data_IF_720759613945
#
_entry.id   IF_720759613945
#
_cell.length_a   1.000
_cell.length_b   1.000
_cell.length_c   1.000
_cell.angle_alpha   90.00
_cell.angle_beta   90.00
_cell.angle_gamma   90.00
#
_symmetry.space_group_name_H-M   'P 1'
#
loop_
_entity.id
_entity.type
_entity.pdbx_description
1 polymer ?
#
# COMPACT_ATOMS: atom_id res chain seq x y z
N UNK A 1 12.82 9.42 -2.73
CA UNK A 1 12.16 9.37 -4.00
C UNK A 1 13.22 9.42 -5.12
N UNK A 2 12.71 9.63 -6.16
CA UNK A 2 13.04 9.10 -7.56
C UNK A 2 13.54 10.86 -8.01
N UNK A 3 15.14 10.76 -8.43
CA UNK A 3 15.37 12.64 -8.68
C UNK A 3 16.30 12.30 -9.97
N UNK A 4 16.30 13.29 -10.44
CA UNK A 4 17.38 13.78 -11.98
C UNK A 4 18.37 14.96 -11.63
N UNK A 5 19.00 14.77 -12.85
CA UNK A 5 19.88 16.03 -12.41
C UNK A 5 19.99 16.55 -14.21
N UNK A 6 19.92 17.64 -14.52
CA UNK A 6 20.08 18.43 -15.81
C UNK A 6 21.25 20.03 -15.53
N UNK A 7 21.74 19.49 -16.85
CA UNK A 7 22.39 20.58 -16.86
C UNK A 7 22.58 21.15 -18.23
N UNK A 8 23.13 22.36 -18.66
CA UNK A 8 23.68 22.68 -19.99
C UNK A 8 24.89 23.37 -20.20
N UNK A 9 25.17 23.04 -21.60
CA UNK A 9 26.44 23.35 -21.70
C UNK A 9 26.48 24.45 -22.95
N UNK A 10 27.48 25.51 -22.47
CA UNK A 10 27.71 26.21 -23.44
C UNK A 10 29.48 25.89 -24.30
N UNK A 11 29.46 26.24 -25.71
CA UNK A 11 30.70 26.09 -26.15
C UNK A 11 30.98 27.23 -26.82
N UNK A 12 32.35 27.94 -26.94
CA UNK A 12 32.70 29.09 -27.27
C UNK A 12 34.42 29.19 -27.29
N UNK A 13 34.72 28.94 -28.89
CA UNK A 13 36.14 29.00 -29.50
C UNK A 13 36.58 27.95 -28.50
N UNK A 14 36.48 26.81 -28.13
CA UNK A 14 36.74 25.49 -27.86
C UNK A 14 36.81 25.21 -26.47
N UNK A 15 36.38 26.73 -26.10
CA UNK A 15 36.13 26.49 -24.16
C UNK A 15 34.88 26.09 -24.29
N UNK A 16 34.44 25.00 -23.13
CA UNK A 16 33.30 24.73 -22.81
C UNK A 16 32.90 25.19 -21.23
N UNK A 17 31.58 25.86 -21.26
CA UNK A 17 31.08 26.51 -19.76
C UNK A 17 30.18 26.08 -19.54
N UNK A 18 29.57 25.33 -18.16
CA UNK A 18 28.82 24.23 -17.79
C UNK A 18 27.78 25.42 -17.30
N UNK A 19 26.35 25.20 -16.85
CA UNK A 19 25.66 25.85 -16.33
C UNK A 19 25.31 25.52 -14.85
N UNK A 20 24.67 26.03 -13.89
CA UNK A 20 24.13 25.30 -12.76
C UNK A 20 23.47 23.85 -13.18
N UNK A 21 23.68 23.25 -12.22
CA UNK A 21 22.97 21.68 -12.02
C UNK A 21 21.33 22.02 -11.27
N UNK A 22 20.54 21.43 -11.90
CA UNK A 22 19.07 21.59 -11.66
C UNK A 22 18.48 20.21 -11.36
N UNK A 23 18.11 20.26 -10.38
CA UNK A 23 17.21 18.32 -9.84
C UNK A 23 16.11 18.43 -9.76
N UNK A 24 15.27 17.65 -10.61
CA UNK A 24 13.89 17.39 -10.48
C UNK A 24 13.78 15.99 -9.79
N UNK A 25 12.57 16.31 -8.91
CA UNK A 25 11.82 15.46 -7.95
C UNK A 25 10.71 14.83 -8.52
N UNK A 26 10.58 13.41 -8.47
CA UNK A 26 8.94 12.66 -8.50
C UNK A 26 8.38 13.05 -7.32
N UNK A 27 6.89 13.81 -7.74
CA UNK A 27 5.85 14.24 -6.63
C UNK A 27 4.86 12.58 -6.37
N UNK A 28 5.47 12.39 -5.28
CA UNK A 28 4.13 11.50 -4.37
C UNK A 28 3.00 12.22 -4.36
N UNK A 29 2.40 11.45 -5.37
CA UNK A 29 0.46 11.92 -4.97
C UNK A 29 -0.34 10.08 -4.55
N UNK A 30 0.09 9.10 -4.53
CA UNK A 30 0.00 8.25 -4.09
C UNK A 30 0.10 7.76 -2.07
N UNK A 31 -0.84 7.74 -1.51
CA UNK A 31 -0.95 6.78 0.12
C UNK A 31 -1.64 6.40 0.80
N UNK A 32 -0.99 5.35 1.41
CA UNK A 32 -1.93 4.47 1.87
C UNK A 32 -1.52 4.46 3.50
N UNK A 33 -2.84 4.39 4.44
CA UNK A 33 -2.68 3.85 5.82
C UNK A 33 -3.60 3.15 6.08
N UNK A 34 -3.09 2.03 7.40
CA UNK A 34 -3.85 1.20 7.38
C UNK A 34 -4.60 1.17 9.14
N UNK A 35 -5.59 1.08 9.43
CA UNK A 35 -5.81 0.74 10.65
C UNK A 35 -6.62 -0.22 11.06
N UNK A 36 -6.33 -0.70 12.22
CA UNK A 36 -7.47 -1.97 12.84
C UNK A 36 -8.38 -1.21 13.57
N UNK A 37 -9.93 -1.92 13.74
CA UNK A 37 -10.81 -1.33 14.46
C UNK A 37 -10.83 -2.00 16.17
N UNK A 38 -10.20 -2.82 16.56
CA UNK A 38 -9.83 -3.24 17.88
C UNK A 38 -8.01 -2.83 17.83
N UNK A 39 -8.14 -2.34 19.05
CA UNK A 39 -6.70 -2.71 19.88
C UNK A 39 -6.04 -3.98 20.51
N UNK A 40 -6.92 -4.57 20.80
CA UNK A 40 -7.10 -5.48 21.75
C UNK A 40 -7.32 -6.84 20.94
N UNK A 41 -6.92 -8.49 21.00
CA UNK A 41 -7.40 -9.57 20.48
C UNK A 41 -7.56 -10.46 21.68
N UNK A 42 -7.64 -12.06 21.18
CA UNK A 42 -7.79 -13.06 21.82
C UNK A 42 -7.46 -14.02 20.23
N UNK A 43 -7.02 -15.48 20.30
CA UNK A 43 -6.75 -15.72 19.97
C UNK A 43 -8.04 -16.82 19.48
N UNK A 44 -8.52 -16.68 18.12
CA UNK A 44 -9.63 -17.03 16.89
C UNK A 44 -10.48 -16.23 17.03
N UNK A 45 -9.98 -14.44 17.40
CA UNK A 45 -10.92 -13.30 17.02
C UNK A 45 -10.67 -13.39 16.07
N UNK A 46 -12.41 -12.66 15.34
CA UNK A 46 -12.25 -11.94 14.03
C UNK A 46 -11.89 -9.93 14.18
N UNK A 47 -11.14 -10.03 13.51
CA UNK A 47 -10.35 -8.32 13.56
C UNK A 47 -10.55 -7.97 12.33
N UNK A 48 -10.92 -6.74 12.24
CA UNK A 48 -11.25 -5.62 11.10
C UNK A 48 -10.12 -5.22 10.43
N UNK A 49 -9.71 -4.71 9.58
CA UNK A 49 -8.96 -3.78 9.22
C UNK A 49 -9.26 -2.76 7.96
N UNK A 50 -8.98 -1.72 7.88
CA UNK A 50 -9.24 -0.67 6.68
C UNK A 50 -8.26 -0.18 6.22
N UNK A 51 -7.69 -0.06 5.11
CA UNK A 51 -6.97 0.43 4.18
C UNK A 51 -7.04 1.67 3.91
N UNK A 52 -7.08 2.91 3.90
CA UNK A 52 -7.23 4.25 2.83
C UNK A 52 -6.52 4.38 2.01
N UNK A 53 -6.43 4.24 0.63
CA UNK A 53 -5.77 4.51 -0.26
C UNK A 53 -6.08 6.20 -0.95
N UNK A 54 -5.19 7.33 -0.73
CA UNK A 54 -5.52 8.31 -1.46
C UNK A 54 -4.77 9.17 -2.35
N UNK A 55 -5.27 9.57 -3.21
CA UNK A 55 -4.82 10.19 -4.85
C UNK A 55 -5.26 11.40 -4.32
N UNK A 56 -4.00 11.87 -4.31
CA UNK A 56 -4.05 13.74 -4.81
C UNK A 56 -3.48 14.16 -5.75
N UNK A 57 -3.17 12.97 -6.70
CA UNK A 57 -2.89 13.85 -8.03
C UNK A 57 -3.75 13.80 -8.59
N UNK A 58 -3.62 14.07 -10.28
CA UNK A 58 -4.73 14.29 -11.60
C UNK A 58 -4.78 13.13 -12.48
N UNK A 59 -4.05 12.39 -12.12
CA UNK A 59 -3.80 11.10 -12.78
C UNK A 59 -4.62 9.49 -12.14
N UNK A 60 -5.25 9.04 -12.68
CA UNK A 60 -5.92 7.65 -11.95
C UNK A 60 -4.79 7.05 -11.83
N UNK A 61 -4.60 6.03 -10.59
CA UNK A 61 -3.90 4.76 -9.95
C UNK A 61 -4.96 3.53 -10.82
N UNK A 62 -4.75 2.75 -11.72
CA UNK A 62 -5.17 1.25 -11.95
C UNK A 62 -4.53 0.38 -11.60
N UNK A 63 -5.21 -0.97 -10.91
CA UNK A 63 -5.09 -2.04 -11.46
C UNK A 63 -4.03 -2.34 -10.29
N UNK A 64 -3.71 -1.67 -8.79
CA UNK A 64 -2.95 -1.45 -8.04
C UNK A 64 -3.35 -3.05 -7.28
N UNK A 65 -2.10 -3.72 -6.36
CA UNK A 65 -2.02 -4.45 -5.27
C UNK A 65 -2.07 -4.44 -4.32
N UNK A 66 -2.65 -4.68 -3.45
CA UNK A 66 -2.38 -4.31 -2.48
C UNK A 66 -1.75 -5.77 -1.51
N UNK A 67 -0.67 -5.93 -0.77
CA UNK A 67 -0.32 -6.68 0.00
C UNK A 67 0.05 -7.10 1.33
N UNK A 68 -0.61 -7.71 2.08
CA UNK A 68 -0.56 -7.64 3.35
C UNK A 68 0.10 -8.68 3.81
N UNK A 69 1.24 -8.09 4.78
CA UNK A 69 1.65 -9.58 5.39
C UNK A 69 1.26 -10.65 6.66
N UNK A 70 0.39 -10.14 7.28
CA UNK A 70 -0.17 -10.80 8.06
C UNK A 70 0.25 -10.97 9.47
N UNK A 71 0.96 -10.17 9.62
CA UNK A 71 2.15 -9.92 10.83
C UNK A 71 3.41 -11.03 11.09
N UNK A 72 3.24 -11.35 9.70
CA UNK A 72 4.47 -12.76 10.20
C UNK A 72 5.87 -12.66 11.09
N UNK A 73 6.41 -13.66 11.72
CA UNK A 73 7.62 -13.29 12.22
C UNK A 73 8.35 -14.70 12.33
N UNK A 74 9.34 -14.37 12.59
CA UNK A 74 10.11 -15.77 12.49
C UNK A 74 10.24 -16.78 14.20
N UNK A 75 9.80 -17.93 13.96
CA UNK A 75 9.52 -18.70 15.26
C UNK A 75 10.69 -20.28 14.49
N UNK A 76 11.25 -20.74 15.57
CA UNK A 76 12.02 -21.62 15.03
C UNK A 76 12.73 -21.23 13.71
N UNK A 77 12.89 -22.12 13.19
CA UNK A 77 13.42 -22.34 11.75
C UNK A 77 12.80 -21.88 10.40
N UNK A 78 11.06 -21.19 10.70
CA UNK A 78 10.25 -20.75 9.74
C UNK A 78 9.75 -19.47 10.35
N UNK A 79 8.96 -19.10 9.35
CA UNK A 79 7.94 -17.75 9.58
C UNK A 79 6.24 -18.73 9.61
N UNK A 80 5.80 -17.58 11.16
CA UNK A 80 4.60 -17.75 11.74
C UNK A 80 3.86 -16.76 11.08
N UNK A 81 2.61 -17.03 11.40
CA UNK A 81 1.27 -15.74 11.06
C UNK A 81 0.35 -15.72 12.40
N UNK A 82 0.54 -14.52 12.89
CA UNK A 82 -0.72 -14.01 14.03
C UNK A 82 -2.22 -13.89 13.31
N UNK A 83 -2.22 -14.31 12.27
CA UNK A 83 -3.48 -13.68 11.05
C UNK A 83 -3.72 -14.43 10.05
N UNK A 84 -4.82 -14.86 9.76
CA UNK A 84 -5.32 -15.46 8.82
C UNK A 84 -6.04 -14.49 7.85
N UNK A 85 -6.43 -14.85 6.65
CA UNK A 85 -7.65 -13.91 5.80
C UNK A 85 -8.61 -14.58 6.34
N UNK A 86 -9.72 -13.33 6.85
CA UNK A 86 -10.99 -14.10 7.27
C UNK A 86 -12.48 -13.84 6.36
N UNK A 87 -11.68 -13.26 4.82
CA UNK A 87 -13.09 -12.97 4.33
C UNK A 87 -13.60 -11.59 4.32
N UNK A 88 -14.16 -11.59 3.63
CA UNK A 88 -15.49 -10.32 3.62
C UNK A 88 -14.63 -9.12 3.44
N UNK A 89 -13.71 -9.28 2.28
CA UNK A 89 -13.44 -7.82 1.17
C UNK A 89 -14.51 -7.50 0.99
N UNK A 90 -14.15 -5.62 1.33
CA UNK A 90 -15.11 -4.09 0.51
C UNK A 90 -14.46 -3.37 0.37
N UNK A 91 -14.74 -3.07 -1.15
CA UNK A 91 -14.40 -1.91 -1.64
C UNK A 91 -15.20 -0.70 -1.85
N UNK A 92 -14.36 0.51 -1.53
CA UNK A 92 -14.98 1.93 -1.74
C UNK A 92 -14.23 2.97 -2.36
N UNK A 93 -15.37 3.36 -3.11
CA UNK A 93 -14.18 4.38 -3.85
C UNK A 93 -14.95 6.04 -3.45
N UNK A 94 -14.87 7.19 -2.99
CA UNK A 94 -15.43 8.18 -2.60
C UNK A 94 -16.24 7.56 -1.70
N UNK A 95 -16.64 6.88 -0.59
CA UNK A 95 -17.57 6.51 0.28
C UNK A 95 -18.85 5.30 -0.41
N UNK A 96 -18.43 4.90 -2.02
CA UNK A 96 -19.56 4.33 -2.92
C UNK A 96 -18.96 3.18 -2.83
N UNK A 97 -19.30 1.99 -2.43
CA UNK A 97 -19.18 0.82 -2.50
C UNK A 97 -19.07 0.06 -3.95
N UNK A 98 -18.09 -0.63 -4.52
CA UNK A 98 -17.73 -0.87 -5.38
C UNK A 98 -17.53 -2.34 -5.73
N UNK A 99 -17.88 -3.38 -6.59
CA UNK A 99 -17.58 -4.62 -6.96
C UNK A 99 -16.53 -5.30 -5.94
N UNK A 100 -16.04 -6.39 -5.34
CA UNK A 100 -14.93 -7.05 -4.59
C UNK A 100 -14.10 -6.92 -5.53
N UNK A 101 -12.88 -6.57 -4.99
CA UNK A 101 -11.53 -7.28 -5.64
C UNK A 101 -11.18 -8.51 -5.51
N UNK A 102 -10.19 -9.18 -6.25
CA UNK A 102 -10.10 -10.80 -5.85
C UNK A 102 -9.06 -10.62 -4.86
N UNK A 103 -8.73 -11.37 -3.99
CA UNK A 103 -8.41 -11.85 -2.87
C UNK A 103 -7.42 -13.18 -2.79
N UNK A 104 -6.27 -12.88 -2.82
CA UNK A 104 -5.38 -14.24 -2.65
C UNK A 104 -4.83 -14.39 -1.03
N UNK A 105 -5.84 -15.35 -0.18
CA UNK A 105 -5.49 -15.61 0.66
C UNK A 105 -3.92 -15.60 1.47
N UNK A 106 -3.26 -15.96 1.10
CA UNK A 106 -1.57 -16.12 0.90
C UNK A 106 -1.58 -17.21 2.16
N UNK A 107 -0.37 -17.03 2.96
CA UNK A 107 0.57 -15.63 3.01
C UNK A 107 1.42 -15.47 2.09
N UNK A 108 1.50 -14.43 1.52
CA UNK A 108 1.15 -13.15 2.11
C UNK A 108 -0.14 -12.97 1.69
N UNK A 109 -0.94 -12.09 2.20
CA UNK A 109 -2.44 -11.50 1.09
C UNK A 109 -2.15 -10.77 0.40
N UNK A 110 -2.80 -10.97 -0.75
CA UNK A 110 -3.06 -10.12 -1.97
C UNK A 110 -4.39 -9.43 -2.25
N UNK A 111 -4.75 -8.34 -2.74
CA UNK A 111 -5.97 -8.38 -3.10
C UNK A 111 -5.20 -6.93 -4.20
N UNK A 112 -5.72 -7.59 -5.42
CA UNK A 112 -5.79 -6.94 -6.82
C UNK A 112 -6.89 -6.55 -7.36
N UNK A 113 -6.31 -5.48 -8.45
CA UNK A 113 -7.53 -4.66 -9.19
C UNK A 113 -8.16 -3.72 -8.61
N UNK A 114 -7.51 -2.89 -7.78
CA UNK A 114 -7.78 -2.03 -7.02
C UNK A 114 -7.23 -0.65 -8.11
N UNK A 115 -8.66 0.12 -8.09
CA UNK A 115 -8.51 1.51 -8.75
C UNK A 115 -8.80 2.47 -8.29
N UNK A 116 -8.09 3.66 -8.36
CA UNK A 116 -7.91 4.54 -7.00
C UNK A 116 -7.82 6.37 -8.49
N UNK A 117 -9.34 6.85 -8.54
CA UNK A 117 -9.32 7.84 -9.46
C UNK A 117 -8.47 9.23 -9.07
N UNK A 118 -8.32 9.70 -9.80
CA UNK A 118 -7.54 11.41 -9.37
C UNK A 118 -8.29 11.87 -8.63
N UNK A 119 -7.54 12.57 -7.87
CA UNK A 119 -8.42 13.57 -6.70
C UNK A 119 -9.43 12.86 -5.69
N UNK A 120 -8.99 11.51 -5.61
CA UNK A 120 -10.09 10.85 -5.10
C UNK A 120 -9.57 9.97 -3.48
N UNK A 121 -10.37 9.05 -2.78
CA UNK A 121 -10.30 7.86 -1.73
C UNK A 121 -10.85 6.98 -2.42
N UNK A 122 -9.85 5.90 -1.97
CA UNK A 122 -10.34 4.25 -2.14
C UNK A 122 -10.08 3.70 -0.18
N UNK A 123 -11.08 2.91 0.07
CA UNK A 123 -11.14 1.82 1.38
C UNK A 123 -11.04 0.84 0.67
N UNK A 124 -10.25 -0.24 1.80
CA UNK A 124 -10.55 -1.63 1.28
C UNK A 124 -10.46 -2.46 2.89
N UNK A 125 -11.75 -3.12 3.17
CA UNK A 125 -12.16 -3.43 4.46
C UNK A 125 -11.87 -4.47 4.23
N UNK A 126 -11.92 -5.64 4.87
CA UNK A 126 -11.50 -7.01 5.28
C UNK A 126 -11.30 -6.95 6.97
N UNK A 127 -11.89 -8.28 7.23
CA UNK A 127 -10.95 -9.17 8.39
C UNK A 127 -9.76 -10.17 8.35
N UNK A 128 -9.46 -10.70 9.28
CA UNK A 128 -8.76 -11.89 9.72
C UNK A 128 -8.65 -12.34 10.94
N UNK A 129 -8.45 -13.21 10.96
CA UNK A 129 -8.82 -14.38 12.14
C UNK A 129 -7.24 -14.17 12.81
N UNK A 130 -7.07 -14.25 14.43
CA UNK A 130 -6.16 -14.42 15.31
C UNK A 130 -6.00 -15.99 15.13
N UNK A 131 -4.71 -16.39 14.70
CA UNK A 131 -4.54 -17.86 15.01
C UNK A 131 -4.23 -18.34 16.25
N UNK A 132 -3.57 -19.42 16.53
CA UNK A 132 -2.73 -19.85 17.92
C UNK A 132 -1.70 -19.08 17.86
N UNK A 133 -0.79 -18.95 16.27
CA UNK A 133 0.20 -18.08 17.07
C UNK A 133 -0.08 -16.61 16.94
N UNK A 134 -0.66 -16.00 17.24
CA UNK A 134 -0.63 -14.65 18.05
C UNK A 134 -0.44 -14.96 19.23
N UNK A 135 0.81 -13.62 19.28
CA UNK A 135 1.11 -13.93 20.55
C UNK A 135 0.25 -13.43 21.77
N UNK A 136 0.51 -14.44 22.76
CA UNK A 136 0.03 -14.24 24.33
C UNK A 136 0.50 -13.52 25.29
N UNK A 137 0.42 -12.64 25.55
CA UNK A 137 1.59 -11.74 26.77
C UNK A 137 2.91 -11.95 26.25
#
# INVERSE_FOLDING_TARGET
MATFTNVATLSYNGTVVNSNVTTGEIQQTLAATKHSLATTYKQGDTLTYIVNIVNTGNTAFTNLTLTDNLGGYTYGAGTVYPLAYGGDVRYYINGALQTAPAVTAGPPMTITGINVPANSEAQIVYSAIATAYAPLN
#
